data_IF_198628536239
#
_entry.id   IF_198628536239
#
_cell.length_a   1.000
_cell.length_b   1.000
_cell.length_c   1.000
_cell.angle_alpha   90.00
_cell.angle_beta   90.00
_cell.angle_gamma   90.00
#
_symmetry.space_group_name_H-M   'P 1'
#
loop_
_entity.id
_entity.type
_entity.pdbx_description
1 polymer ?
#
# COMPACT_ATOMS: atom_id res chain seq x y z
N UNK A 1 6.07 31.87 -7.60
CA UNK A 1 4.52 31.49 -7.72
C UNK A 1 4.59 30.19 -8.38
N UNK A 2 5.58 29.68 -8.79
CA UNK A 2 5.28 27.93 -9.12
C UNK A 2 5.59 27.03 -7.80
N UNK A 3 6.25 27.04 -6.96
CA UNK A 3 6.14 26.38 -5.80
C UNK A 3 4.96 26.48 -4.78
N UNK A 4 4.73 27.69 -4.51
CA UNK A 4 2.85 28.10 -3.86
C UNK A 4 2.05 27.23 -4.29
N UNK A 5 1.89 27.24 -5.33
CA UNK A 5 0.81 26.68 -6.44
C UNK A 5 0.66 24.96 -6.02
N UNK A 6 2.07 24.74 -6.20
CA UNK A 6 2.18 23.39 -5.78
C UNK A 6 1.85 22.68 -4.15
N UNK A 7 2.43 23.34 -3.80
CA UNK A 7 2.07 23.17 -1.95
C UNK A 7 0.66 23.20 -2.05
N UNK A 8 0.10 24.20 -2.28
CA UNK A 8 -1.59 24.29 -2.32
C UNK A 8 -2.47 23.04 -2.56
N UNK A 9 -1.99 22.79 -3.74
CA UNK A 9 -2.53 21.48 -4.78
C UNK A 9 -1.96 20.30 -3.83
N UNK A 10 -1.11 20.11 -3.47
CA UNK A 10 -0.39 18.91 -2.49
C UNK A 10 -1.15 18.91 -1.07
N UNK A 11 -1.48 19.79 -0.64
CA UNK A 11 -2.58 20.45 0.91
C UNK A 11 -3.93 19.99 0.64
N UNK A 12 -4.37 20.56 -0.51
CA UNK A 12 -5.92 20.03 -1.14
C UNK A 12 -6.36 18.49 -1.04
N UNK A 13 -5.53 18.13 -1.82
CA UNK A 13 -5.29 16.56 -2.37
C UNK A 13 -5.03 15.80 -1.12
N UNK A 14 -4.00 16.14 -0.19
CA UNK A 14 -3.95 15.70 1.27
C UNK A 14 -5.17 16.07 1.99
N UNK A 15 -6.15 17.01 2.22
CA UNK A 15 -6.90 17.25 3.03
C UNK A 15 -7.97 15.96 2.32
N UNK A 16 -8.39 16.24 0.95
CA UNK A 16 -9.70 15.33 0.11
C UNK A 16 -9.64 13.60 0.52
N UNK A 17 -8.12 13.51 0.52
CA UNK A 17 -8.12 12.24 1.02
C UNK A 17 -8.06 11.21 2.28
N UNK A 18 -7.48 12.67 3.36
CA UNK A 18 -7.58 11.83 4.39
C UNK A 18 -8.94 12.44 4.99
N UNK A 19 -9.92 12.50 4.90
CA UNK A 19 -11.12 12.78 4.56
C UNK A 19 -11.65 11.30 4.09
N UNK A 20 -11.52 11.22 3.11
CA UNK A 20 -11.84 9.47 3.14
C UNK A 20 -11.11 8.56 3.58
N UNK A 21 -10.24 8.41 4.22
CA UNK A 21 -9.62 7.37 4.67
C UNK A 21 -9.87 7.54 6.31
N UNK A 22 -10.12 8.79 6.59
CA UNK A 22 -10.56 9.14 8.07
C UNK A 22 -11.85 8.25 7.98
N UNK A 23 -13.05 8.74 7.55
CA UNK A 23 -14.45 7.86 7.22
C UNK A 23 -14.16 6.44 7.35
N UNK A 24 -13.27 6.00 6.11
CA UNK A 24 -13.29 4.33 6.24
C UNK A 24 -12.33 3.84 8.02
N UNK A 25 -11.30 4.99 8.66
CA UNK A 25 -11.05 4.19 9.67
C UNK A 25 -11.63 4.27 11.05
N UNK A 26 -12.64 5.43 10.75
CA UNK A 26 -14.35 6.22 11.67
C UNK A 26 -15.09 4.42 11.61
N UNK A 27 -15.61 4.54 10.45
CA UNK A 27 -16.61 3.55 10.26
C UNK A 27 -16.16 2.24 10.72
N UNK A 28 -14.46 1.90 10.25
CA UNK A 28 -14.15 0.49 10.92
C UNK A 28 -14.10 0.12 12.60
N UNK A 29 -13.59 1.42 13.14
CA UNK A 29 -13.49 1.51 14.97
C UNK A 29 -15.18 1.74 14.76
N UNK A 30 -16.15 2.71 14.83
CA UNK A 30 -17.35 2.69 14.99
C UNK A 30 -17.99 1.00 15.45
N UNK A 31 -17.99 0.23 13.92
CA UNK A 31 -18.75 -0.84 13.29
C UNK A 31 -17.95 -2.32 14.42
N UNK A 32 -16.69 -2.55 15.06
CA UNK A 32 -15.80 -3.11 15.77
C UNK A 32 -16.37 -2.83 16.75
N UNK A 33 -16.65 -1.87 17.36
CA UNK A 33 -17.37 -1.17 18.88
C UNK A 33 -18.90 -1.93 18.80
N UNK A 34 -19.37 -2.00 18.14
CA UNK A 34 -21.07 -2.32 18.07
C UNK A 34 -21.38 -3.63 17.87
N UNK A 35 -20.39 -4.03 17.16
CA UNK A 35 -20.71 -5.57 16.78
C UNK A 35 -19.86 -6.61 17.22
N UNK A 36 -19.32 -6.25 18.13
CA UNK A 36 -18.81 -7.59 18.99
C UNK A 36 -17.71 -8.64 18.39
N UNK A 37 -17.39 -8.13 17.21
CA UNK A 37 -16.43 -9.17 16.36
C UNK A 37 -17.19 -10.12 15.26
N UNK A 38 -18.75 -9.86 15.27
CA UNK A 38 -18.99 -10.59 14.27
C UNK A 38 -19.19 -9.67 12.96
N UNK A 39 -18.06 -10.61 12.14
CA UNK A 39 -18.75 -10.43 10.63
C UNK A 39 -18.81 -9.09 9.71
N UNK A 40 -19.01 -8.09 10.24
CA UNK A 40 -19.71 -6.78 9.15
C UNK A 40 -18.58 -5.73 8.86
N UNK A 41 -17.41 -6.07 9.22
CA UNK A 41 -16.21 -5.29 9.08
C UNK A 41 -14.79 -5.50 8.37
N UNK A 42 -14.56 -6.49 7.63
CA UNK A 42 -13.53 -6.87 7.09
C UNK A 42 -13.85 -5.95 5.56
N UNK A 43 -14.81 -5.24 4.99
CA UNK A 43 -14.94 -4.69 3.82
C UNK A 43 -15.17 -2.70 4.04
N UNK A 44 -14.31 -2.33 5.39
CA UNK A 44 -15.10 -0.99 5.10
C UNK A 44 -13.96 -0.42 4.68
N UNK A 45 -13.12 -0.47 3.66
CA UNK A 45 -12.15 -0.16 2.87
C UNK A 45 -12.28 0.12 1.50
N UNK A 46 -12.44 -1.20 1.38
CA UNK A 46 -13.07 -1.57 0.08
C UNK A 46 -14.05 -1.03 -0.74
N UNK A 47 -15.58 -0.50 0.24
CA UNK A 47 -16.17 -0.12 0.11
C UNK A 47 -16.00 1.44 -0.15
N UNK A 48 -15.15 1.95 0.95
CA UNK A 48 -14.64 3.52 0.70
C UNK A 48 -14.12 3.59 -1.06
N UNK A 49 -13.23 2.48 -0.91
CA UNK A 49 -12.93 2.44 -2.65
C UNK A 49 -13.33 2.53 -3.90
N UNK A 50 -14.46 1.38 -3.56
CA UNK A 50 -15.42 1.37 -4.37
C UNK A 50 -15.84 2.83 -5.05
N UNK A 51 -16.53 3.53 -3.54
CA UNK A 51 -17.09 4.73 -3.97
C UNK A 51 -16.29 5.75 -4.78
N UNK A 52 -15.19 5.60 -4.10
CA UNK A 52 -14.14 6.70 -5.23
C UNK A 52 -14.07 5.93 -6.79
N UNK A 53 -13.59 5.03 -7.05
CA UNK A 53 -13.89 3.82 -8.03
C UNK A 53 -15.34 4.59 -9.13
N UNK A 54 -16.05 4.38 -8.28
CA UNK A 54 -17.58 4.73 -9.13
C UNK A 54 -17.40 6.19 -9.37
N UNK A 55 -17.32 7.41 -8.29
CA UNK A 55 -17.25 9.09 -8.74
C UNK A 55 -16.70 9.08 -10.55
N UNK A 56 -15.13 8.42 -9.82
CA UNK A 56 -14.16 8.44 -10.50
C UNK A 56 -14.20 7.87 -12.23
N UNK A 57 -15.19 6.91 -12.32
CA UNK A 57 -15.85 6.53 -13.36
C UNK A 57 -16.77 7.32 -13.97
N UNK A 58 -17.67 7.74 -12.92
CA UNK A 58 -18.89 8.47 -13.76
C UNK A 58 -18.02 9.93 -14.47
N UNK A 59 -17.42 10.60 -13.87
CA UNK A 59 -17.36 12.01 -13.93
C UNK A 59 -15.80 12.22 -14.86
N UNK A 60 -14.92 10.94 -14.84
CA UNK A 60 -13.69 11.12 -15.70
C UNK A 60 -13.33 10.00 -16.73
N UNK A 61 -14.13 9.49 -17.20
CA UNK A 61 -14.12 8.37 -18.24
C UNK A 61 -13.85 8.61 -19.31
N UNK A 62 -13.75 9.86 -19.83
CA UNK A 62 -13.14 9.76 -21.33
C UNK A 62 -11.44 10.60 -21.23
N UNK A 63 -10.99 10.88 -19.88
CA UNK A 63 -9.59 11.59 -19.26
C UNK A 63 -8.79 10.51 -19.04
N UNK A 64 -9.59 9.56 -18.31
CA UNK A 64 -8.21 8.48 -17.61
C UNK A 64 -8.10 7.11 -18.45
N UNK A 65 -7.23 6.21 -18.88
CA UNK A 65 -7.40 5.45 -18.97
C UNK A 65 -7.13 4.42 -18.11
N UNK A 66 -8.05 3.50 -17.36
CA UNK A 66 -8.33 3.13 -16.64
C UNK A 66 -7.63 1.42 -17.06
N UNK A 67 -8.17 1.51 -17.80
CA UNK A 67 -7.73 -0.75 -18.34
C UNK A 67 -7.49 -0.54 -19.78
N UNK A 68 -5.58 0.03 -19.56
CA UNK A 68 -5.27 -0.66 -20.97
C UNK A 68 -4.91 -2.05 -21.01
N UNK A 69 -5.86 -3.27 -21.69
CA UNK A 69 -5.53 -4.44 -21.33
C UNK A 69 -4.42 -5.08 -21.80
N UNK A 70 -3.86 -4.25 -23.28
CA UNK A 70 -2.66 -4.70 -24.21
C UNK A 70 -1.41 -4.57 -23.40
N UNK A 71 -1.19 -4.19 -22.11
CA UNK A 71 0.25 -3.92 -21.37
C UNK A 71 -0.18 -4.59 -20.66
N UNK A 72 -1.19 -5.26 -20.02
CA UNK A 72 -1.25 -6.51 -18.82
C UNK A 72 0.05 -7.31 -18.34
N UNK A 73 0.45 -7.91 -19.56
CA UNK A 73 1.34 -8.65 -19.23
C UNK A 73 2.61 -8.94 -20.17
N UNK A 74 3.46 -7.76 -19.60
CA UNK A 74 4.39 -7.19 -20.55
C UNK A 74 5.58 -7.46 -19.29
N UNK A 75 6.84 -8.20 -20.04
CA UNK A 75 8.24 -8.08 -19.12
C UNK A 75 8.46 -6.82 -18.29
N UNK A 76 8.11 -5.73 -18.63
CA UNK A 76 8.45 -4.60 -17.96
C UNK A 76 7.49 -4.38 -16.83
N UNK A 77 6.77 -4.86 -16.67
CA UNK A 77 5.45 -4.60 -15.77
C UNK A 77 6.02 -5.79 -14.77
N UNK A 78 6.48 -6.96 -15.16
CA UNK A 78 6.52 -8.18 -14.39
C UNK A 78 7.73 -7.74 -13.53
N UNK A 79 9.08 -7.17 -14.10
CA UNK A 79 10.28 -6.74 -13.59
C UNK A 79 9.67 -5.86 -12.63
N UNK A 80 8.79 -4.31 -12.69
CA UNK A 80 8.36 -3.79 -12.04
C UNK A 80 7.65 -4.25 -10.97
N UNK A 81 6.90 -5.28 -10.88
CA UNK A 81 5.91 -5.94 -9.78
C UNK A 81 7.08 -6.61 -8.95
N UNK A 82 8.30 -7.47 -9.19
CA UNK A 82 9.16 -7.87 -8.71
C UNK A 82 10.16 -6.68 -7.54
N UNK A 83 10.33 -5.70 -7.90
CA UNK A 83 11.26 -4.85 -7.73
C UNK A 83 10.18 -4.02 -6.64
N UNK A 84 8.97 -3.97 -6.48
CA UNK A 84 7.86 -3.76 -5.83
C UNK A 84 7.85 -4.39 -4.75
N UNK A 85 7.73 -5.69 -5.40
CA UNK A 85 6.91 -6.67 -3.97
C UNK A 85 8.02 -7.19 -3.11
N UNK A 86 9.12 -7.54 -3.82
CA UNK A 86 10.31 -8.18 -2.94
C UNK A 86 10.82 -7.60 -1.98
N UNK A 87 11.11 -6.41 -1.81
CA UNK A 87 12.15 -5.49 -0.81
C UNK A 87 11.23 -4.96 -0.20
N UNK A 88 9.74 -5.09 0.09
CA UNK A 88 8.45 -4.70 0.40
C UNK A 88 7.97 -5.37 1.53
N UNK A 89 7.73 -6.36 0.95
CA UNK A 89 7.48 -7.72 2.10
C UNK A 89 8.56 -8.58 2.65
N UNK A 90 9.83 -8.01 2.58
CA UNK A 90 11.21 -8.35 3.22
C UNK A 90 11.11 -7.46 4.27
N UNK A 91 11.10 -6.31 4.43
CA UNK A 91 11.16 -5.24 5.46
C UNK A 91 9.39 -5.35 6.35
N UNK A 92 8.41 -5.76 5.70
CA UNK A 92 7.27 -5.93 6.86
C UNK A 92 7.50 -7.12 7.30
N UNK A 93 8.08 -8.36 6.36
CA UNK A 93 8.53 -9.59 7.54
C UNK A 93 9.17 -9.44 8.47
N UNK A 94 10.17 -8.31 8.51
CA UNK A 94 11.20 -8.47 9.76
C UNK A 94 10.41 -7.89 10.92
N UNK A 95 9.27 -6.55 10.37
CA UNK A 95 8.65 -5.87 11.62
C UNK A 95 8.08 -6.90 12.29
N UNK A 96 7.32 -7.63 12.00
CA UNK A 96 6.38 -8.47 12.56
C UNK A 96 6.51 -9.93 13.00
N UNK A 97 7.83 -10.67 13.18
CA UNK A 97 8.43 -11.87 13.37
C UNK A 97 7.57 -12.02 14.75
N UNK A 98 7.20 -11.24 15.87
CA UNK A 98 6.65 -11.46 16.91
C UNK A 98 5.02 -11.69 17.14
N UNK A 99 4.67 -11.53 15.95
CA UNK A 99 2.84 -11.92 16.00
C UNK A 99 2.54 -13.16 16.41
N UNK A 100 1.53 -13.56 16.98
CA UNK A 100 0.86 -14.69 16.15
C UNK A 100 -0.01 -14.56 14.78
N UNK A 101 0.26 -15.94 14.52
CA UNK A 101 -0.56 -15.88 12.72
C UNK A 101 -1.94 -16.32 13.06
N UNK A 102 -2.55 -15.69 11.90
CA UNK A 102 -3.92 -16.05 11.76
C UNK A 102 -3.56 -16.34 9.84
N UNK A 103 -4.34 -17.35 9.26
CA UNK A 103 -4.19 -17.64 8.30
C UNK A 103 -4.46 -16.46 7.09
N UNK A 104 -3.43 -16.32 6.23
CA UNK A 104 -4.43 -15.32 5.42
C UNK A 104 -5.21 -15.58 4.52
N UNK A 105 -6.09 -14.27 4.35
CA UNK A 105 -7.36 -14.42 4.01
C UNK A 105 -7.71 -13.79 2.79
N UNK A 106 -8.39 -13.80 1.61
CA UNK A 106 -8.93 -12.89 0.78
C UNK A 106 -9.07 -11.94 0.96
N UNK A 107 -9.68 -11.54 1.62
CA UNK A 107 -10.04 -9.94 2.26
C UNK A 107 -8.74 -8.66 2.69
N UNK A 108 -7.53 -9.89 3.13
CA UNK A 108 -6.15 -8.98 3.19
C UNK A 108 -5.65 -9.14 2.25
N UNK A 109 -5.86 -9.73 1.02
CA UNK A 109 -5.13 -9.13 -0.53
C UNK A 109 -6.32 -7.60 -0.90
N UNK A 110 -7.51 -8.51 -0.73
CA UNK A 110 -8.09 -7.51 -1.14
C UNK A 110 -8.31 -6.25 -0.49
N UNK A 111 -7.54 -5.58 0.42
CA UNK A 111 -7.77 -4.55 1.43
C UNK A 111 -6.41 -4.37 0.93
N UNK A 112 -5.24 -4.72 0.38
CA UNK A 112 -4.08 -4.17 -0.12
C UNK A 112 -4.31 -3.62 -1.47
N UNK A 113 -5.26 -4.76 -2.10
CA UNK A 113 -5.66 -4.12 -3.60
C UNK A 113 -6.30 -2.63 -3.36
N UNK A 114 -7.22 -3.06 -3.24
CA UNK A 114 -8.41 -1.59 -2.81
C UNK A 114 -7.70 -0.20 -2.39
N UNK A 115 -6.49 -0.65 -1.66
CA UNK A 115 -5.45 0.86 -1.32
C UNK A 115 -5.21 1.50 -2.46
N UNK A 116 -4.69 0.84 -3.67
CA UNK A 116 -4.30 1.37 -5.02
C UNK A 116 -5.36 2.30 -5.93
N UNK A 117 -6.90 2.19 -5.72
CA UNK A 117 -7.86 2.90 -6.06
C UNK A 117 -7.64 4.33 -5.37
N UNK A 118 -7.85 4.67 -4.30
CA UNK A 118 -7.78 5.98 -4.18
C UNK A 118 -6.31 6.61 -3.77
N UNK A 119 -5.51 6.10 -4.00
CA UNK A 119 -3.76 6.13 -4.35
C UNK A 119 -3.65 6.51 -5.57
N UNK A 120 -3.75 5.47 -6.72
CA UNK A 120 -3.39 5.73 -7.92
C UNK A 120 -4.34 6.09 -8.95
N UNK A 121 -5.70 6.18 -8.94
CA UNK A 121 -6.28 6.41 -9.66
C UNK A 121 -6.74 7.88 -9.46
N UNK A 122 -7.03 8.23 -7.87
CA UNK A 122 -7.40 9.68 -7.23
C UNK A 122 -6.24 10.16 -7.22
N UNK A 123 -5.57 10.07 -6.06
CA UNK A 123 -4.24 11.44 -5.80
C UNK A 123 -3.58 11.15 -7.16
N UNK A 124 -2.72 10.31 -7.66
CA UNK A 124 -1.68 10.36 -8.56
C UNK A 124 -2.07 11.00 -9.82
N UNK A 125 -3.32 10.63 -10.58
CA UNK A 125 -4.27 11.66 -11.62
C UNK A 125 -4.45 12.53 -11.00
N UNK A 126 -5.04 12.99 -9.98
CA UNK A 126 -5.58 14.70 -9.41
C UNK A 126 -4.21 15.32 -9.90
N UNK A 127 -2.79 15.11 -9.29
CA UNK A 127 -1.72 15.69 -9.51
C UNK A 127 -1.45 15.86 -11.24
N UNK A 128 -1.73 14.97 -11.63
CA UNK A 128 -2.09 15.55 -13.77
C UNK A 128 -2.69 16.13 -14.12
N UNK A 129 -3.85 15.83 -13.73
CA UNK A 129 -5.06 16.83 -14.10
C UNK A 129 -4.73 18.52 -13.72
N UNK A 130 -4.28 18.54 -12.15
CA UNK A 130 -3.86 19.86 -11.97
C UNK A 130 -2.66 20.62 -12.38
N UNK A 131 -2.48 19.83 -13.42
CA UNK A 131 -1.25 20.55 -14.09
C UNK A 131 0.27 20.57 -12.99
N UNK A 132 0.17 19.51 -12.01
CA UNK A 132 1.79 19.57 -11.04
C UNK A 132 2.57 19.39 -12.00
N UNK A 133 3.91 20.70 -12.67
CA UNK A 133 4.70 19.96 -13.11
C UNK A 133 5.27 20.82 -12.91
N UNK A 134 7.64 20.81 -12.80
CA UNK A 134 8.16 21.37 -12.49
C UNK A 134 9.49 21.42 -13.81
N UNK A 135 10.11 22.67 -13.73
CA UNK A 135 11.17 22.45 -14.83
C UNK A 135 11.84 21.22 -14.66
N UNK A 136 12.25 20.42 -13.08
CA UNK A 136 12.64 19.61 -13.32
C UNK A 136 12.73 18.21 -13.13
N UNK A 137 11.30 17.84 -13.32
CA UNK A 137 10.62 16.76 -13.33
C UNK A 137 9.24 16.86 -14.40
N UNK A 138 9.12 15.58 -15.42
CA UNK A 138 7.79 15.67 -15.57
C UNK A 138 6.81 15.72 -14.68
N UNK A 139 5.65 15.96 -15.14
CA UNK A 139 4.11 15.97 -14.58
C UNK A 139 4.18 14.54 -14.13
N UNK A 140 4.07 13.51 -14.36
CA UNK A 140 3.90 12.35 -13.72
C UNK A 140 4.67 12.02 -12.86
N UNK A 141 6.55 12.18 -12.77
CA UNK A 141 7.31 11.86 -11.50
C UNK A 141 7.42 12.26 -10.84
N UNK A 142 6.66 13.69 -10.53
CA UNK A 142 6.44 14.17 -9.71
C UNK A 142 4.96 14.02 -9.20
N UNK A 143 4.23 13.89 -9.79
CA UNK A 143 2.42 13.36 -9.19
C UNK A 143 3.01 11.96 -8.33
N UNK A 144 3.59 11.06 -8.80
CA UNK A 144 4.38 9.69 -8.33
C UNK A 144 4.89 10.07 -6.73
N UNK A 145 6.00 11.26 -6.86
CA UNK A 145 6.69 11.23 -5.54
C UNK A 145 5.40 12.11 -4.41
N UNK A 146 4.62 12.72 -4.76
CA UNK A 146 3.67 13.77 -4.11
C UNK A 146 2.39 12.44 -3.64
N UNK A 147 2.32 11.46 -4.71
CA UNK A 147 0.91 10.46 -3.79
C UNK A 147 2.31 9.59 -2.95
N UNK A 148 3.23 9.40 -3.07
CA UNK A 148 4.34 8.79 -2.21
C UNK A 148 4.59 9.42 -0.54
N UNK A 149 4.70 10.70 -0.72
CA UNK A 149 4.29 11.42 0.29
C UNK A 149 3.29 11.47 1.39
N UNK A 150 1.87 11.19 0.38
CA UNK A 150 0.66 11.75 1.30
C UNK A 150 0.64 10.29 1.67
N UNK A 151 1.15 9.23 1.29
CA UNK A 151 1.04 7.37 1.41
C UNK A 151 1.77 7.85 3.04
N UNK A 152 2.62 8.01 3.09
CA UNK A 152 3.33 8.17 4.30
C UNK A 152 2.95 9.50 5.69
N UNK A 153 2.33 10.56 5.08
CA UNK A 153 1.30 10.97 5.67
C UNK A 153 0.62 10.41 6.48
N UNK A 154 -0.47 9.50 5.47
CA UNK A 154 -1.88 9.12 6.27
C UNK A 154 -1.04 7.94 7.17
N UNK A 155 0.17 6.95 7.43
CA UNK A 155 0.54 6.26 8.25
C UNK A 155 0.87 6.69 9.70
N UNK A 156 1.57 8.01 9.16
CA UNK A 156 2.46 8.95 10.39
C UNK A 156 0.97 9.40 10.91
N UNK A 157 -0.36 9.51 10.33
CA UNK A 157 -1.19 10.24 11.16
C UNK A 157 -2.01 9.49 11.89
N UNK A 158 -2.50 8.11 11.12
CA UNK A 158 -3.39 6.88 11.66
C UNK A 158 -2.46 6.29 12.93
N UNK A 159 -0.89 6.43 13.14
CA UNK A 159 -0.48 6.23 14.20
C UNK A 159 -0.74 6.93 15.44
N UNK A 160 -1.08 8.20 14.74
CA UNK A 160 -1.03 9.42 15.79
C UNK A 160 -2.46 9.57 16.42
N UNK A 161 -3.26 8.58 15.82
CA UNK A 161 -5.23 8.57 15.88
C UNK A 161 -5.25 7.71 16.53
N UNK A 162 -4.28 6.34 16.40
CA UNK A 162 -5.01 5.06 17.11
C UNK A 162 -4.36 5.24 18.35
N UNK A 163 -3.57 6.05 18.90
CA UNK A 163 -3.05 6.66 20.08
C UNK A 163 -1.02 5.42 20.19
N UNK A 164 -0.89 5.50 19.14
CA UNK A 164 0.25 4.85 19.20
C UNK A 164 1.52 5.35 19.28
N UNK A 165 2.44 5.88 20.10
CA UNK A 165 3.85 6.45 20.02
C UNK A 165 4.85 6.55 18.69
N UNK A 166 4.69 7.51 17.85
CA UNK A 166 5.50 7.30 16.79
C UNK A 166 6.83 7.67 17.57
N UNK A 167 7.75 6.55 17.06
CA UNK A 167 8.60 6.05 17.63
C UNK A 167 9.82 5.73 16.37
N UNK A 168 10.85 5.50 16.84
CA UNK A 168 12.47 4.99 15.54
C UNK A 168 12.04 3.61 14.92
N UNK A 169 10.63 3.09 15.40
CA UNK A 169 10.38 1.66 15.33
C UNK A 169 9.68 1.67 13.72
N UNK A 170 9.00 2.93 13.69
CA UNK A 170 8.40 3.35 12.26
C UNK A 170 8.95 3.55 11.23
N UNK A 171 10.06 3.96 11.23
CA UNK A 171 11.19 4.02 10.04
C UNK A 171 11.00 3.15 8.92
N UNK A 172 12.00 2.06 9.22
CA UNK A 172 11.62 1.13 8.21
C UNK A 172 10.19 0.54 7.19
N UNK A 173 9.19 1.03 7.89
CA UNK A 173 7.86 1.03 7.08
C UNK A 173 7.81 2.10 6.49
N UNK A 174 7.87 3.53 6.94
CA UNK A 174 7.88 4.42 6.32
C UNK A 174 8.58 4.14 4.97
N UNK A 175 10.08 4.09 4.96
CA UNK A 175 11.09 3.62 3.86
C UNK A 175 10.25 2.42 2.71
N UNK A 176 9.68 1.59 3.55
CA UNK A 176 8.89 0.30 2.61
C UNK A 176 8.07 1.18 1.81
N UNK A 177 7.41 1.68 2.55
CA UNK A 177 5.82 2.84 2.23
C UNK A 177 6.56 3.51 1.07
N UNK A 178 7.43 4.22 1.00
CA UNK A 178 7.98 5.03 -0.05
C UNK A 178 8.15 3.93 -0.94
N UNK A 179 9.58 3.75 -1.47
CA UNK A 179 9.38 2.45 -1.79
C UNK A 179 8.93 1.96 -2.56
N UNK A 180 7.18 1.10 -2.20
CA UNK A 180 5.97 0.44 -2.71
C UNK A 180 5.59 1.39 -3.13
N UNK A 181 5.03 2.96 -2.92
CA UNK A 181 4.36 3.33 -3.53
C UNK A 181 5.12 4.34 -4.84
N UNK A 182 6.44 4.03 -4.87
CA UNK A 182 7.05 4.78 -6.08
C UNK A 182 6.91 3.98 -6.93
N UNK A 183 7.45 2.60 -6.82
CA UNK A 183 7.55 1.54 -8.24
C UNK A 183 5.92 1.25 -8.31
N UNK A 184 5.06 1.00 -7.40
CA UNK A 184 3.60 0.89 -8.03
C UNK A 184 3.31 1.81 -8.87
N UNK A 185 3.21 3.61 -8.34
CA UNK A 185 3.19 4.38 -9.14
C UNK A 185 3.90 4.63 -10.63
N UNK A 186 5.14 4.22 -10.61
CA UNK A 186 5.40 3.88 -12.03
C UNK A 186 4.96 2.36 -12.44
N UNK A 187 4.70 1.48 -11.68
CA UNK A 187 3.76 0.18 -13.05
C UNK A 187 2.45 0.89 -13.02
N UNK A 188 2.10 1.76 -12.71
CA UNK A 188 0.18 2.17 -12.70
C UNK A 188 0.50 3.34 -14.40
N UNK A 189 1.91 4.04 -14.10
CA UNK A 189 2.24 4.89 -15.32
C UNK A 189 2.51 4.05 -16.38
N UNK A 190 3.37 2.86 -16.97
CA UNK A 190 3.66 2.31 -17.77
C UNK A 190 2.37 1.25 -18.21
N UNK A 191 1.79 1.08 -17.14
CA UNK A 191 0.67 -0.23 -17.55
C UNK A 191 -0.49 0.14 -18.38
N UNK A 192 -0.87 1.63 -17.98
CA UNK A 192 -2.23 2.11 -18.07
C UNK A 192 -3.24 1.29 -17.30
N UNK A 193 -3.21 0.67 -16.17
CA UNK A 193 -4.41 -0.17 -16.02
C UNK A 193 -3.98 -0.58 -14.41
N UNK A 194 -5.27 -0.39 -13.62
CA UNK A 194 -5.52 0.28 -12.18
C UNK A 194 -5.10 -1.39 -11.84
N UNK A 195 -5.96 -2.56 -12.29
CA UNK A 195 -5.45 -3.76 -12.05
C UNK A 195 -4.37 -4.87 -11.70
N UNK A 196 -3.23 -3.89 -12.65
CA UNK A 196 -1.84 -4.26 -12.09
C UNK A 196 -1.43 -3.77 -11.12
N UNK A 197 -1.27 -2.54 -10.50
CA UNK A 197 -1.05 -1.85 -9.44
C UNK A 197 -1.82 -2.76 -7.93
N UNK A 198 -3.24 -3.34 -8.32
CA UNK A 198 -3.94 -3.71 -7.02
C UNK A 198 -3.60 -4.97 -6.69
N UNK A 199 -3.39 -5.57 -8.50
CA UNK A 199 -2.94 -7.09 -7.71
C UNK A 199 -0.80 -7.24 -7.20
N UNK A 200 -0.58 -6.07 -7.90
CA UNK A 200 1.21 -5.91 -7.02
C UNK A 200 1.00 -5.96 -5.82
N UNK A 201 -0.13 -5.03 -5.36
CA UNK A 201 -0.26 -4.81 -3.69
C UNK A 201 -0.69 -5.94 -3.10
N UNK A 202 -2.20 -6.01 -3.44
CA UNK A 202 -2.47 -7.70 -3.32
C UNK A 202 -1.06 -9.18 -2.63
N UNK A 203 -0.42 -8.85 -3.98
CA UNK A 203 0.70 -10.08 -3.83
C UNK A 203 1.36 -9.58 -2.69
N UNK A 204 1.92 -8.51 -2.54
CA UNK A 204 2.58 -7.84 -1.73
C UNK A 204 2.86 -8.75 -0.43
N UNK A 205 1.61 -8.31 0.08
CA UNK A 205 0.68 -9.04 1.54
C UNK A 205 0.85 -10.59 1.90
N UNK A 206 0.76 -10.79 0.56
CA UNK A 206 0.72 -12.45 0.64
C UNK A 206 2.09 -12.81 0.46
N UNK A 207 3.09 -12.41 -0.10
CA UNK A 207 4.41 -12.73 0.04
C UNK A 207 5.10 -11.97 1.08
N UNK A 208 4.69 -10.98 1.96
CA UNK A 208 4.97 -10.69 3.63
C UNK A 208 4.48 -11.78 4.45
N UNK A 209 3.04 -12.08 4.41
CA UNK A 209 2.43 -13.10 4.92
C UNK A 209 3.39 -14.43 4.67
N UNK A 210 3.57 -14.76 3.74
CA UNK A 210 4.30 -16.07 3.32
C UNK A 210 5.51 -16.43 3.78
N UNK A 211 6.43 -15.42 3.70
CA UNK A 211 7.87 -14.90 4.39
C UNK A 211 7.56 -15.33 5.38
N UNK A 212 6.67 -14.56 6.31
CA UNK A 212 6.32 -14.67 7.78
C UNK A 212 6.53 -16.29 8.45
N UNK A 213 4.98 -16.74 7.77
CA UNK A 213 4.74 -18.62 8.43
C UNK A 213 6.19 -19.15 7.79
N UNK A 214 6.72 -19.28 6.76
CA UNK A 214 7.64 -20.68 6.19
C UNK A 214 9.06 -19.97 6.37
N UNK A 215 9.82 -19.07 6.69
CA UNK A 215 10.70 -18.63 7.20
C UNK A 215 10.87 -18.90 8.31
N UNK A 216 10.28 -18.50 9.73
CA UNK A 216 10.03 -18.71 10.92
C UNK A 216 10.35 -20.30 11.02
N UNK A 217 9.59 -20.85 10.08
CA UNK A 217 9.31 -22.40 10.34
C UNK A 217 10.74 -22.97 9.96
N UNK A 218 11.37 -22.87 9.05
CA UNK A 218 13.05 -22.94 8.71
C UNK A 218 13.67 -22.22 9.14
N UNK A 219 13.79 -21.29 10.16
CA UNK A 219 14.77 -20.82 11.07
C UNK A 219 14.53 -22.12 12.43
N UNK A 220 13.04 -22.14 13.19
CA UNK A 220 13.00 -23.15 14.34
C UNK A 220 13.42 -24.40 14.27
N UNK A 221 13.39 -25.10 12.92
CA UNK A 221 13.83 -26.36 12.33
C UNK A 221 15.17 -26.53 12.52
N UNK A 222 16.01 -25.35 11.93
CA UNK A 222 17.41 -25.65 11.86
C UNK A 222 18.13 -25.30 13.39
N UNK A 223 17.60 -24.31 14.11
CA UNK A 223 17.51 -24.35 15.41
C UNK A 223 17.77 -25.34 16.33
N UNK A 224 16.67 -26.10 15.71
CA UNK A 224 16.27 -27.34 16.65
C UNK A 224 17.68 -28.38 16.03
N UNK A 225 17.59 -28.30 14.62
CA UNK A 225 18.80 -29.33 14.31
C UNK A 225 20.18 -29.11 14.62
N UNK A 226 20.32 -27.90 14.85
CA UNK A 226 21.56 -27.44 15.61
C UNK A 226 22.09 -27.81 16.90
N UNK A 227 21.10 -27.34 17.72
CA UNK A 227 20.76 -28.10 19.14
C UNK A 227 21.12 -29.31 19.20
N UNK A 228 20.59 -30.06 18.17
CA UNK A 228 20.80 -31.67 18.49
C UNK A 228 22.58 -32.13 18.52
N UNK A 229 23.28 -31.32 17.55
CA UNK A 229 24.19 -31.26 17.18
C UNK A 229 25.34 -31.14 18.01
N UNK A 230 24.84 -30.38 18.78
CA UNK A 230 26.19 -29.53 20.19
C UNK A 230 25.56 -30.71 21.32
N UNK A 231 24.61 -31.30 21.56
CA UNK A 231 23.91 -31.84 22.76
C UNK A 231 24.64 -33.12 21.97
N UNK A 232 24.96 -33.99 21.12
CA UNK A 232 25.77 -35.17 20.68
C UNK A 232 26.94 -35.13 20.54
N UNK A 233 27.60 -33.84 20.62
CA UNK A 233 28.74 -33.35 20.52
C UNK A 233 29.67 -33.40 22.23
N UNK A 234 28.55 -33.78 23.36
CA UNK A 234 28.75 -33.14 24.97
C UNK A 234 28.64 -34.46 25.38
N UNK A 235 28.36 -35.72 24.80
CA UNK A 235 28.28 -37.02 25.45
C UNK A 235 29.40 -37.80 24.72
#
# INVERSE_FOLDING_TARGET
MMIGSIILKYILISILISLIFGITVLTNNITNKINRGKLINPYSFQLGSLLIFIVIWFFNKSKIEIFEVSRLVNWDNIVLMLITIIPTSVIVYWKNTDRTEKLFRLVDFLDGASMEIPQRLLVQNMFVILNVNTIIYGSMTLAIVLNSLIWVQFIIVQEFICGRKVTKKIMPEVIASIWFSIWVGILYSISGNIIVPMIAHGLERMVAHWLKVNLKEAIIKCLKKARNIVKLKRI
#
